data_IF_072195749187
#
_entry.id   IF_072195749187
#
_cell.length_a   1.000
_cell.length_b   1.000
_cell.length_c   1.000
_cell.angle_alpha   90.00
_cell.angle_beta   90.00
_cell.angle_gamma   90.00
#
_symmetry.space_group_name_H-M   'P 1'
#
loop_
_entity.id
_entity.type
_entity.pdbx_description
1 polymer ?
#
# COMPACT_ATOMS: atom_id res chain seq x y z
N UNK A 1 6.80 8.33 -11.99
CA UNK A 1 5.92 8.25 -10.97
C UNK A 1 6.89 8.28 -9.94
N UNK A 2 7.36 8.86 -8.78
CA UNK A 2 7.59 8.04 -6.90
C UNK A 2 6.78 7.22 -6.83
N UNK A 3 7.53 6.28 -6.42
CA UNK A 3 7.49 4.93 -5.69
C UNK A 3 6.08 4.45 -5.29
N UNK A 4 5.75 6.03 -4.39
CA UNK A 4 4.61 5.37 -3.48
C UNK A 4 3.95 7.49 -3.79
N UNK A 5 3.03 7.43 -2.66
CA UNK A 5 2.56 8.47 -2.20
C UNK A 5 2.78 9.05 -1.21
N UNK A 6 3.98 10.03 -0.67
CA UNK A 6 4.39 10.50 0.49
C UNK A 6 3.16 11.18 1.22
N UNK A 7 1.87 11.68 0.99
CA UNK A 7 0.87 11.83 1.67
C UNK A 7 -0.28 11.54 1.31
N UNK A 8 -1.55 11.40 2.24
CA UNK A 8 -2.62 10.87 1.18
C UNK A 8 -2.65 9.65 1.03
N UNK A 9 -1.78 8.27 1.07
CA UNK A 9 -1.63 7.50 0.60
C UNK A 9 -2.84 6.51 0.29
N UNK A 10 -3.68 6.07 1.45
CA UNK A 10 -5.44 5.90 0.68
C UNK A 10 -5.76 6.39 -0.30
N UNK A 11 -6.06 7.86 -0.58
CA UNK A 11 -7.05 8.90 -1.17
C UNK A 11 -6.03 8.75 -2.92
N UNK A 12 -4.42 8.42 -3.06
CA UNK A 12 -3.73 8.56 -4.24
C UNK A 12 -3.57 6.80 -4.65
N UNK A 13 -3.52 6.30 -4.03
CA UNK A 13 -2.74 4.45 -4.08
C UNK A 13 -3.74 3.89 -4.45
N UNK A 14 -5.00 4.09 -3.93
CA UNK A 14 -6.68 3.36 -4.01
C UNK A 14 -6.64 2.83 -5.39
N UNK A 15 -7.12 4.23 -6.17
CA UNK A 15 -7.39 4.11 -7.73
C UNK A 15 -6.47 3.64 -8.88
N UNK A 16 -4.92 3.61 -8.14
CA UNK A 16 -4.17 3.66 -8.90
C UNK A 16 -4.21 1.33 -8.85
N UNK A 17 -4.46 1.16 -7.50
CA UNK A 17 -5.03 -0.54 -7.36
C UNK A 17 -5.81 -0.82 -7.61
N UNK A 18 -7.21 -0.18 -7.94
CA UNK A 18 -8.05 -0.60 -8.82
C UNK A 18 -8.04 -0.63 -10.04
N UNK A 19 -6.94 0.43 -10.91
CA UNK A 19 -6.45 0.54 -12.25
C UNK A 19 -5.78 -0.95 -12.59
N UNK A 20 -4.77 -1.31 -11.71
CA UNK A 20 -4.00 -2.41 -11.97
C UNK A 20 -4.92 -3.52 -12.02
N UNK A 21 -5.62 -4.10 -11.22
CA UNK A 21 -6.89 -5.02 -11.25
C UNK A 21 -7.37 -4.97 -12.45
N UNK A 22 -7.74 -4.30 -12.65
CA UNK A 22 -9.12 -4.09 -13.61
C UNK A 22 -8.24 -4.39 -15.23
N UNK A 23 -7.12 -3.91 -15.56
CA UNK A 23 -6.24 -3.66 -16.66
C UNK A 23 -5.55 -5.30 -17.06
N UNK A 24 -5.90 -5.44 -18.07
CA UNK A 24 -5.94 -7.11 -19.28
C UNK A 24 -4.36 -7.02 -18.97
N UNK A 25 -3.59 -7.81 -18.93
CA UNK A 25 -1.98 -8.09 -19.02
C UNK A 25 -1.52 -7.68 -17.43
N UNK A 26 -2.00 -6.99 -16.49
CA UNK A 26 -1.65 -6.90 -15.33
C UNK A 26 -2.25 -8.32 -14.34
N UNK A 27 -0.98 -8.30 -13.84
CA UNK A 27 -0.91 -9.98 -13.18
C UNK A 27 -0.84 -9.38 -11.52
N UNK A 28 -0.22 -8.60 -11.18
CA UNK A 28 0.27 -8.24 -9.76
C UNK A 28 0.09 -6.66 -9.87
N UNK A 29 0.16 -5.91 -8.20
CA UNK A 29 1.50 -4.99 -7.95
C UNK A 29 1.76 -5.17 -6.25
N UNK A 30 2.55 -4.51 -6.24
CA UNK A 30 3.63 -4.37 -4.84
C UNK A 30 3.79 -2.98 -4.93
N UNK A 31 3.00 -2.47 -3.21
CA UNK A 31 3.76 -1.20 -2.86
C UNK A 31 4.51 -1.28 -2.25
N UNK A 32 5.42 0.25 -2.44
CA UNK A 32 6.58 0.57 -1.43
C UNK A 32 6.25 1.46 -0.37
N UNK A 33 6.26 1.21 0.94
CA UNK A 33 6.51 -0.12 1.35
C UNK A 33 6.29 -0.69 2.27
N UNK A 34 6.02 -1.60 2.79
CA UNK A 34 6.02 -2.35 4.54
C UNK A 34 6.37 -1.70 5.78
N UNK A 35 5.62 -1.54 6.33
CA UNK A 35 6.36 -0.96 7.66
C UNK A 35 5.60 -1.48 8.90
N UNK A 36 6.50 -2.06 9.58
CA UNK A 36 6.25 -2.39 11.34
C UNK A 36 6.75 -1.99 12.25
N UNK A 37 6.27 -2.85 13.21
CA UNK A 37 6.93 -2.23 14.85
C UNK A 37 7.79 -3.36 15.43
N UNK A 38 9.07 -3.88 15.24
CA UNK A 38 9.90 -4.65 15.73
C UNK A 38 10.07 -4.71 17.38
N UNK A 39 10.89 -5.38 17.94
CA UNK A 39 10.88 -5.17 19.13
C UNK A 39 12.19 -4.22 19.79
N UNK A 40 12.80 -3.48 18.71
CA UNK A 40 13.90 -2.49 19.08
C UNK A 40 13.41 -1.26 17.94
N UNK A 41 12.09 -1.37 17.81
CA UNK A 41 11.14 -0.06 17.09
C UNK A 41 10.83 -0.18 15.88
N UNK A 42 10.24 0.86 15.28
CA UNK A 42 9.86 1.05 13.66
C UNK A 42 11.12 1.17 12.46
N UNK A 43 10.47 -0.04 11.62
CA UNK A 43 11.19 -0.46 10.86
C UNK A 43 11.57 1.34 9.55
N UNK A 44 12.21 0.91 8.77
CA UNK A 44 13.08 2.65 8.22
C UNK A 44 11.28 3.08 7.56
N UNK A 45 11.40 4.40 7.81
CA UNK A 45 10.46 4.99 7.48
C UNK A 45 11.27 6.16 6.04
N UNK A 46 10.65 5.94 4.85
CA UNK A 46 11.38 6.97 3.73
C UNK A 46 9.98 7.98 3.50
N UNK A 47 8.70 7.77 4.14
CA UNK A 47 7.29 8.68 3.97
C UNK A 47 6.77 8.07 3.20
N UNK A 48 7.08 6.57 2.22
CA UNK A 48 6.04 5.86 1.91
C UNK A 48 5.65 4.52 2.33
N UNK A 49 6.06 4.33 3.58
CA UNK A 49 6.24 3.13 4.80
C UNK A 49 4.71 3.04 5.06
N UNK A 50 3.60 2.13 4.41
CA UNK A 50 2.45 1.64 4.82
C UNK A 50 2.85 0.79 6.26
N UNK A 51 2.49 1.17 7.70
CA UNK A 51 2.77 0.50 8.68
C UNK A 51 1.62 -0.88 9.03
N UNK A 52 1.97 -1.83 9.41
CA UNK A 52 0.66 -2.58 9.43
C UNK A 52 -0.46 -2.20 10.87
N UNK A 53 -1.65 -2.18 11.06
CA UNK A 53 -2.80 -2.22 12.25
C UNK A 53 -2.69 -0.53 11.82
N UNK A 54 -2.76 0.08 10.55
CA UNK A 54 -2.76 1.55 10.59
C UNK A 54 -4.10 1.61 9.90
N UNK A 55 -4.80 2.97 9.64
CA UNK A 55 -5.77 3.01 8.80
C UNK A 55 -5.42 2.87 7.14
N UNK A 56 -4.27 3.27 6.84
CA UNK A 56 -3.46 2.94 5.60
C UNK A 56 -3.40 1.41 4.96
N UNK A 57 -3.06 0.70 6.33
CA UNK A 57 -3.05 -0.76 5.78
C UNK A 57 -4.24 -0.94 5.53
N UNK A 58 -5.11 -0.35 6.25
CA UNK A 58 -6.65 -1.70 6.25
C UNK A 58 -7.36 -1.16 4.77
N UNK A 59 -6.65 0.38 4.37
CA UNK A 59 -7.18 0.88 2.72
C UNK A 59 -6.85 -0.17 1.87
N UNK A 60 -5.59 0.05 1.77
CA UNK A 60 -4.40 -0.03 0.59
C UNK A 60 -3.87 -1.59 0.46
N UNK A 61 -3.90 -2.13 2.01
CA UNK A 61 -3.69 -4.08 2.15
C UNK A 61 -5.23 -4.83 2.45
N UNK A 62 -5.57 -4.33 3.34
CA UNK A 62 -6.64 -5.42 3.53
C UNK A 62 -7.77 -5.41 2.95
N UNK A 63 -8.36 -3.91 2.21
CA UNK A 63 -9.60 -3.78 1.39
C UNK A 63 -9.11 -4.18 -0.24
N UNK A 64 -7.76 -4.25 -0.33
CA UNK A 64 -6.85 -4.49 -1.60
C UNK A 64 -7.14 -5.84 -2.05
N UNK A 65 -6.57 -6.81 -0.43
CA UNK A 65 -6.55 -7.98 -0.94
C UNK A 65 -7.93 -8.62 -1.15
N UNK A 66 -8.94 -8.31 -0.38
CA UNK A 66 -10.56 -8.90 -0.22
C UNK A 66 -10.56 -8.43 -1.61
N UNK A 67 -10.54 -7.33 -2.54
CA UNK A 67 -10.96 -6.98 -3.91
C UNK A 67 -10.42 -7.85 -4.93
N UNK A 68 -9.16 -8.68 -4.85
CA UNK A 68 -8.80 -9.58 -5.56
C UNK A 68 -9.23 -11.05 -5.23
N UNK A 69 -10.37 -11.17 -4.72
CA UNK A 69 -10.92 -12.80 -4.37
C UNK A 69 -10.41 -13.63 -3.58
#
# INVERSE_FOLDING_TARGET
MPDGAPNNHCAIERPWQLTSVATPGMAADAFWQLGDTLSYGKSHDDGNTIYTNTDDWTCLVTNHVAALG
#
